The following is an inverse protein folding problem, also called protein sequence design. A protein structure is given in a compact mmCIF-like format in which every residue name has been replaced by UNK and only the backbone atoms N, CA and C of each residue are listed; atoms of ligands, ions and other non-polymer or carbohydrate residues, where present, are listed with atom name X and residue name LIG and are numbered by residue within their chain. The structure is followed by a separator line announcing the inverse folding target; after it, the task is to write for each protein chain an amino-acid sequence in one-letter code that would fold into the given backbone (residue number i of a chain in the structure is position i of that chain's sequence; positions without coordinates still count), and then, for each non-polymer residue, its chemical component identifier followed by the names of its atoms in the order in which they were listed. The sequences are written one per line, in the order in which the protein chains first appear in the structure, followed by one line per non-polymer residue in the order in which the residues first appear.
data_IF_753579809750
#
_entry.id   IF_753579809750
#
_cell.length_a   1.000
_cell.length_b   1.000
_cell.length_c   1.000
_cell.angle_alpha   90.00
_cell.angle_beta   90.00
_cell.angle_gamma   90.00
#
_symmetry.space_group_name_H-M   'P 1'
#
loop_
_entity.id
_entity.type
_entity.pdbx_description
1 polymer ?
#
# COMPACT_ATOMS: atom_id res chain seq x y z
N UNK A 1 -11.58 -4.29 17.91
CA UNK A 1 -11.05 -5.38 17.55
C UNK A 1 -9.49 -5.13 16.59
N UNK A 2 -9.76 -4.76 16.11
CA UNK A 2 -8.30 -4.10 15.10
C UNK A 2 -7.82 -2.91 15.80
N UNK A 3 -6.25 -3.31 16.21
CA UNK A 3 -5.69 -2.05 17.10
C UNK A 3 -4.78 -1.59 15.48
N UNK A 4 -3.90 -2.40 14.69
CA UNK A 4 -2.86 -1.83 14.07
C UNK A 4 -3.00 -2.18 12.69
N UNK A 5 -3.72 -1.39 11.86
CA UNK A 5 -3.93 -1.48 10.29
C UNK A 5 -2.71 -1.14 9.09
N UNK A 6 -2.41 -1.68 8.44
CA UNK A 6 -1.66 -1.46 7.43
C UNK A 6 -2.60 -1.40 5.92
N UNK A 7 -2.48 -0.49 5.06
CA UNK A 7 -3.01 -0.12 3.85
C UNK A 7 -1.60 0.14 2.92
N UNK A 8 -1.86 -0.44 1.88
CA UNK A 8 -1.38 -0.57 0.58
C UNK A 8 -1.77 0.45 -0.60
N UNK A 9 -0.98 1.90 -0.85
CA UNK A 9 -1.65 3.25 -1.16
C UNK A 9 -0.61 3.39 -2.15
N UNK A 10 -0.72 3.29 -3.22
CA UNK A 10 -0.06 3.58 -4.46
C UNK A 10 -0.58 4.95 -5.48
N UNK A 11 -1.55 5.66 -4.82
CA UNK A 11 -2.38 6.42 -5.68
C UNK A 11 -3.20 5.80 -6.39
N UNK A 12 -3.26 5.33 -7.38
CA UNK A 12 -4.45 4.08 -8.01
C UNK A 12 -5.72 4.49 -7.82
N UNK A 13 -6.77 4.27 -7.95
CA UNK A 13 -7.95 4.59 -8.15
C UNK A 13 -8.45 3.28 -7.41
N UNK A 14 -8.17 2.17 -7.43
CA UNK A 14 -8.46 1.37 -6.48
C UNK A 14 -7.50 1.11 -4.72
N UNK A 15 -6.04 1.85 -5.07
CA UNK A 15 -6.02 2.32 -3.80
C UNK A 15 -6.64 3.89 -2.92
N UNK A 16 -7.29 4.25 -3.32
CA UNK A 16 -7.67 5.50 -3.04
C UNK A 16 -8.73 4.79 -2.31
N UNK A 17 -9.97 4.17 -2.84
CA UNK A 17 -11.03 3.32 -2.37
C UNK A 17 -10.34 2.95 -0.82
N UNK A 18 -8.91 1.87 -0.76
CA UNK A 18 -8.94 1.48 -0.22
C UNK A 18 -8.48 1.96 0.88
N UNK A 19 -8.10 3.36 0.55
CA UNK A 19 -7.36 4.27 1.80
C UNK A 19 -8.97 4.90 2.66
N UNK A 20 -9.30 5.02 2.05
CA UNK A 20 -10.67 5.55 3.06
C UNK A 20 -11.32 4.33 3.29
N UNK A 21 -11.04 3.55 2.76
CA UNK A 21 -12.21 2.07 4.00
C UNK A 21 -11.04 1.61 5.25
N UNK A 22 -9.93 2.29 4.68
CA UNK A 22 -9.15 2.00 6.04
C UNK A 22 -9.05 3.12 6.70
N UNK A 23 -9.62 4.08 6.35
CA UNK A 23 -9.69 5.43 7.61
C UNK A 23 -10.64 5.32 8.05
N UNK A 24 -12.11 4.38 7.52
CA UNK A 24 -12.91 4.38 8.31
C UNK A 24 -12.89 3.41 9.44
N UNK A 25 -12.38 2.00 9.10
CA UNK A 25 -11.88 1.01 9.67
C UNK A 25 -11.08 1.30 10.85
N UNK A 26 -10.63 2.34 10.63
CA UNK A 26 -9.43 2.73 11.65
C UNK A 26 -10.16 4.11 13.00
N UNK A 27 -11.11 4.78 12.37
CA UNK A 27 -12.05 5.17 13.05
C UNK A 27 -12.62 5.02 13.48
N UNK A 28 -13.32 3.61 13.53
CA UNK A 28 -14.65 2.38 13.51
C UNK A 28 -14.31 1.78 15.00
N UNK A 29 -12.77 1.42 14.70
CA UNK A 29 -11.70 0.36 15.93
C UNK A 29 -11.10 1.25 16.92
N UNK A 30 -10.58 2.57 17.09
CA UNK A 30 -9.89 3.55 16.70
C UNK A 30 -8.59 2.81 16.88
N UNK A 31 -8.33 2.57 15.63
CA UNK A 31 -6.81 2.09 15.51
C UNK A 31 -5.63 2.79 15.36
N UNK A 32 -4.66 2.06 15.04
CA UNK A 32 -3.41 3.56 14.15
C UNK A 32 -3.37 2.41 12.85
N UNK A 33 -3.19 3.75 11.65
CA UNK A 33 -3.36 3.43 10.47
C UNK A 33 -2.02 4.16 9.88
N UNK A 34 -1.20 2.63 9.66
CA UNK A 34 -0.20 3.28 8.48
C UNK A 34 -0.39 2.76 6.51
N UNK A 35 -0.39 4.08 6.26
CA UNK A 35 -0.07 3.66 4.63
C UNK A 35 1.10 3.70 4.28
N UNK A 36 1.12 2.77 3.36
CA UNK A 36 2.92 2.10 2.60
C UNK A 36 2.58 2.08 1.16
N UNK A 37 3.21 3.30 0.63
CA UNK A 37 3.90 3.13 -0.63
C UNK A 37 4.84 1.51 -1.19
N UNK A 38 4.72 0.94 -2.10
CA UNK A 38 5.62 -0.14 -2.16
C UNK A 38 6.25 0.61 -3.95
N UNK A 39 7.29 1.04 -3.67
CA UNK A 39 8.43 1.44 -5.12
C UNK A 39 8.53 0.28 -5.99
N UNK A 40 8.12 -0.59 -6.85
CA UNK A 40 8.59 -1.47 -7.69
C UNK A 40 9.96 -1.17 -8.21
N UNK A 41 10.88 -1.49 -8.03
CA UNK A 41 12.23 -1.15 -9.12
C UNK A 41 12.11 -1.67 -10.37
N UNK A 42 12.17 -0.66 -11.03
CA UNK A 42 12.07 -0.85 -12.68
C UNK A 42 12.76 -2.39 -13.18
N UNK A 43 11.88 -2.66 -14.48
CA UNK A 43 13.22 -3.98 -14.98
C UNK A 43 14.40 -2.89 -15.10
N UNK A 44 15.78 -4.44 -14.54
CA UNK A 44 16.67 -3.44 -14.88
C UNK A 44 16.97 -4.26 -16.04
N UNK A 45 17.82 -3.23 -17.01
CA UNK A 45 18.44 -3.59 -17.99
C UNK A 45 19.88 -4.36 -17.03
N UNK A 46 20.97 -4.95 -17.92
CA UNK A 46 21.41 -5.94 -17.43
C UNK A 46 22.89 -4.79 -17.07
N UNK A 47 22.60 -4.32 -17.58
CA UNK A 47 23.96 -3.08 -17.77
C UNK A 47 23.65 -1.79 -16.46
N UNK A 48 22.88 -1.87 -15.97
CA UNK A 48 22.81 -0.32 -15.06
C UNK A 48 23.13 -0.97 -14.12
N UNK A 49 23.67 -0.40 -13.15
CA UNK A 49 23.92 -1.05 -11.36
C UNK A 49 22.80 0.10 -10.97
N UNK A 50 21.72 -0.58 -10.46
CA UNK A 50 21.19 0.26 -9.54
C UNK A 50 20.52 1.64 -9.96
N UNK A 51 19.65 2.45 -9.34
CA UNK A 51 18.82 3.44 -9.76
C UNK A 51 19.30 4.73 -10.17
N UNK A 52 18.97 5.42 -11.33
CA UNK A 52 19.66 6.65 -11.32
C UNK A 52 19.31 7.49 -10.67
N UNK A 53 19.98 8.31 -10.62
CA UNK A 53 19.83 9.54 -9.84
C UNK A 53 17.96 10.12 -9.87
N UNK A 54 18.26 10.41 -11.47
CA UNK A 54 16.71 10.81 -11.68
C UNK A 54 15.40 10.19 -11.48
N UNK A 55 15.75 8.60 -11.34
CA UNK A 55 15.20 7.91 -11.05
C UNK A 55 14.40 8.16 -9.11
N UNK A 56 15.28 7.91 -8.60
CA UNK A 56 15.40 8.45 -7.32
C UNK A 56 14.47 9.81 -7.20
N UNK A 57 15.00 10.57 -7.98
CA UNK A 57 14.50 12.10 -7.54
C UNK A 57 12.79 11.66 -8.10
N UNK A 58 13.05 11.35 -8.80
CA UNK A 58 11.20 11.15 -9.35
C UNK A 58 10.08 10.34 -8.06
N UNK A 59 11.31 8.97 -7.87
CA UNK A 59 10.50 8.36 -6.59
C UNK A 59 10.39 9.18 -5.56
N UNK A 60 11.09 9.89 -4.92
CA UNK A 60 10.93 10.80 -4.43
C UNK A 60 9.86 11.79 -4.43
N UNK A 61 9.45 12.65 -5.59
CA UNK A 61 8.41 13.28 -5.80
C UNK A 61 7.42 12.73 -5.78
N UNK A 62 7.34 11.21 -6.37
CA UNK A 62 6.06 10.39 -6.05
C UNK A 62 5.43 10.07 -4.89
N UNK A 63 6.82 10.13 -3.99
CA UNK A 63 6.24 9.59 -2.36
C UNK A 63 5.81 11.21 -1.67
N UNK A 64 5.91 11.84 -2.25
CA UNK A 64 6.07 13.31 -1.70
C UNK A 64 4.36 13.73 -2.17
N UNK A 65 4.33 12.75 -2.80
CA UNK A 65 2.51 13.53 -3.51
C UNK A 65 1.26 12.59 -2.73
N UNK A 66 2.09 11.45 -2.75
CA UNK A 66 0.78 10.50 -2.05
C UNK A 66 1.06 10.70 -0.43
N UNK A 67 2.27 11.01 0.33
CA UNK A 67 1.69 11.75 1.77
C UNK A 67 0.99 13.04 1.92
N UNK A 68 0.80 14.17 0.81
CA UNK A 68 -0.04 14.87 0.70
C UNK A 68 -1.62 14.23 0.65
N UNK A 69 -1.94 13.59 -0.11
CA UNK A 69 -3.03 12.78 -0.45
C UNK A 69 -3.20 11.93 0.67
N UNK A 70 -2.45 11.45 1.91
CA UNK A 70 -2.73 10.86 2.40
C UNK A 70 -3.14 11.75 3.70
N UNK A 71 -2.24 12.39 3.86
CA UNK A 71 -2.89 13.99 5.00
C UNK A 71 -4.07 14.23 4.40
N UNK A 72 -4.42 14.30 3.69
CA UNK A 72 -5.58 15.10 3.20
C UNK A 72 -6.79 14.26 3.63
N UNK A 73 -6.59 12.89 3.48
CA UNK A 73 -7.40 11.90 3.90
C UNK A 73 -7.67 11.60 5.41
N UNK A 74 -6.32 12.35 5.95
CA UNK A 74 -6.27 11.60 7.52
C UNK A 74 -7.34 13.35 8.17
N UNK A 75 -7.05 14.12 7.35
CA UNK A 75 -7.64 15.30 7.95
C UNK A 75 -9.19 15.18 7.69
N UNK A 76 -9.38 14.90 6.67
CA UNK A 76 -11.41 14.46 6.08
C UNK A 76 -11.61 13.83 7.00
N UNK A 77 -10.96 12.70 7.29
CA UNK A 77 -11.74 11.68 8.79
C UNK A 77 -11.27 11.69 10.08
N UNK A 78 -10.48 13.15 10.20
CA UNK A 78 -10.06 13.08 11.54
C UNK A 78 -9.67 12.43 12.11
N UNK A 79 -8.41 11.80 11.60
CA UNK A 79 -7.60 10.73 12.26
C UNK A 79 -6.06 11.09 11.78
N UNK A 80 -5.05 10.68 12.40
CA UNK A 80 -3.59 10.34 12.08
C UNK A 80 -3.13 9.21 10.93
N UNK A 81 -2.76 9.27 10.01
CA UNK A 81 -2.07 8.49 9.27
C UNK A 81 -0.71 8.13 9.27
N UNK A 82 0.02 7.62 9.39
CA UNK A 82 1.30 7.61 9.48
C UNK A 82 1.53 7.42 7.80
N UNK A 83 2.53 7.60 7.15
CA UNK A 83 3.12 7.58 5.78
C UNK A 83 4.62 6.64 5.27
N UNK A 84 4.68 5.68 5.16
CA UNK A 84 5.89 5.23 4.73
C UNK A 84 5.94 4.84 3.43
N UNK A 85 7.62 4.68 2.83
CA UNK A 85 7.74 3.89 1.58
C UNK A 85 8.70 2.92 1.58
N UNK A 86 8.50 2.35 0.67
CA UNK A 86 9.56 0.75 0.84
C UNK A 86 10.14 0.85 -0.63
N UNK A 87 10.94 0.23 -0.91
CA UNK A 87 11.19 -0.32 -2.41
C UNK A 87 11.47 -1.98 -2.33
N UNK A 88 11.29 -2.93 -3.18
CA UNK A 88 10.64 -4.51 -3.31
C UNK A 88 9.61 -4.42 -4.27
N UNK A 89 9.15 -6.11 -4.20
CA UNK A 89 7.81 -5.96 -4.69
C UNK A 89 6.91 -6.28 -3.53
N UNK A 90 5.86 -6.07 -3.78
CA UNK A 90 4.97 -5.19 -3.14
C UNK A 90 4.08 -6.38 -2.45
N UNK A 91 3.61 -7.64 -2.97
CA UNK A 91 3.24 -8.54 -2.23
C UNK A 91 4.37 -9.29 -0.64
N UNK A 92 5.74 -8.88 -0.68
CA UNK A 92 6.28 -9.15 -0.09
C UNK A 92 7.08 -8.42 0.82
N UNK A 93 6.89 -7.22 0.03
CA UNK A 93 6.85 -6.20 1.01
C UNK A 93 6.10 -5.39 2.24
N UNK A 94 4.96 -5.84 1.84
CA UNK A 94 3.84 -5.33 2.27
C UNK A 94 3.49 -6.84 3.69
N UNK A 95 3.40 -8.10 3.20
CA UNK A 95 3.48 -9.08 4.02
C UNK A 95 4.90 -8.67 5.20
N UNK A 96 5.86 -8.30 4.88
CA UNK A 96 7.19 -8.30 6.11
C UNK A 96 6.94 -7.68 6.65
N UNK A 97 6.15 -6.05 6.31
CA UNK A 97 6.54 -4.73 6.49
C UNK A 97 4.99 -5.09 7.90
N UNK A 98 4.02 -5.72 7.44
CA UNK A 98 2.74 -6.09 9.02
C UNK A 98 3.18 -7.18 9.44
N UNK A 99 4.20 -7.99 9.24
CA UNK A 99 4.47 -9.29 10.03
C UNK A 99 5.36 -8.06 11.11
N UNK A 100 6.57 -7.03 11.20
CA UNK A 100 7.90 -6.99 11.28
C UNK A 100 6.90 -5.73 12.44
N UNK A 101 5.74 -5.14 11.85
CA UNK A 101 5.38 -3.81 12.82
C UNK A 101 4.09 -4.34 13.37
N UNK A 102 4.06 -5.65 13.45
CA UNK A 102 3.26 -6.31 14.15
C UNK A 102 1.59 -5.56 14.02
N UNK A 103 1.50 -5.48 12.50
CA UNK A 103 -0.05 -5.15 12.48
C UNK A 103 -0.99 -6.36 12.33
N UNK A 104 -2.40 -5.88 12.86
CA UNK A 104 -3.59 -7.31 12.59
C UNK A 104 -4.42 -7.07 11.57
N UNK A 105 -4.66 -6.46 11.08
CA UNK A 105 -5.11 -5.97 9.31
C UNK A 105 -4.36 -5.66 8.56
N UNK A 106 -4.69 -5.90 7.23
CA UNK A 106 -3.99 -5.02 5.90
C UNK A 106 -5.23 -5.39 4.83
N UNK A 107 -5.07 -3.66 4.69
CA UNK A 107 -6.65 -3.41 3.86
C UNK A 107 -5.18 -3.26 2.05
N UNK A 108 -6.14 -3.71 0.88
CA UNK A 108 -5.51 -3.50 -0.21
C UNK A 108 -6.90 -3.49 -1.07
N UNK A 109 -6.54 -2.67 -2.30
CA UNK A 109 -7.71 -2.31 -3.64
C UNK A 109 -7.19 -3.55 -4.18
N UNK A 110 -8.52 -4.11 -4.72
CA UNK A 110 -7.93 -4.90 -5.94
C UNK A 110 -7.50 -4.03 -7.31
N UNK A 111 -7.14 -4.48 -8.60
CA UNK A 111 -6.14 -3.73 -9.37
C UNK A 111 -7.06 -3.69 -10.69
N UNK A 112 -7.39 -2.62 -10.95
CA UNK A 112 -8.88 -2.17 -11.60
C UNK A 112 -7.71 -3.22 -13.32
N UNK A 113 -6.79 -2.84 -13.61
CA UNK A 113 -5.84 -3.90 -14.52
C UNK A 113 -6.62 -5.88 -14.75
N UNK A 114 -7.24 -5.73 -13.79
CA UNK A 114 -7.80 -7.08 -13.75
C UNK A 114 -8.78 -7.52 -15.14
N UNK A 115 -9.91 -6.58 -15.89
CA UNK A 115 -9.88 -7.00 -17.11
C UNK A 115 -9.11 -7.11 -18.26
N UNK A 116 -7.77 -6.74 -18.35
CA UNK A 116 -6.58 -7.06 -19.65
C UNK A 116 -6.44 -7.86 -19.02
N UNK A 117 -5.58 -8.37 -17.70
CA UNK A 117 -4.99 -9.17 -17.28
C UNK A 117 -5.49 -10.39 -16.45
N UNK A 118 -6.68 -10.31 -16.18
CA UNK A 118 -7.35 -11.37 -15.31
C UNK A 118 -6.43 -11.63 -14.07
N UNK A 119 -5.24 -12.59 -14.29
CA UNK A 119 -4.96 -13.15 -13.57
C UNK A 119 -3.67 -12.77 -12.75
N UNK A 120 -2.85 -11.76 -13.43
CA UNK A 120 -1.10 -11.07 -13.19
C UNK A 120 -1.73 -10.13 -11.99
N UNK A 121 -3.58 -9.72 -11.86
CA UNK A 121 -3.62 -8.50 -11.39
C UNK A 121 -4.13 -8.75 -9.56
N UNK A 122 -4.68 -9.95 -9.89
CA UNK A 122 -5.18 -10.51 -8.65
C UNK A 122 -3.86 -11.43 -7.84
N UNK A 123 -2.83 -11.29 -8.35
CA UNK A 123 -1.35 -11.73 -7.75
C UNK A 123 -1.23 -11.09 -6.36
N UNK A 124 -1.00 -9.74 -6.55
CA UNK A 124 -0.56 -9.16 -5.53
C UNK A 124 -1.49 -9.02 -4.33
N UNK A 125 -3.00 -9.05 -4.42
CA UNK A 125 -3.71 -9.19 -3.35
C UNK A 125 -3.65 -10.45 -2.85
N UNK A 126 -4.03 -11.75 -4.10
CA UNK A 126 -3.89 -13.32 -3.52
C UNK A 126 -2.67 -13.63 -2.76
N UNK A 127 -0.94 -12.76 -3.28
CA UNK A 127 0.01 -13.77 -2.41
C UNK A 127 0.10 -12.52 -1.25
N UNK A 128 -0.43 -11.51 -0.93
CA UNK A 128 -0.95 -11.24 0.38
C UNK A 128 -1.93 -11.93 0.91
N UNK A 129 -2.57 -12.15 0.42
CA UNK A 129 -3.82 -13.19 1.27
C UNK A 129 -3.23 -13.96 1.94
N UNK A 130 -2.89 -15.40 0.89
CA UNK A 130 -1.98 -16.47 1.20
C UNK A 130 -0.84 -16.45 2.08
N UNK A 131 -0.15 -15.02 2.35
CA UNK A 131 1.08 -15.25 2.94
C UNK A 131 1.33 -14.46 3.98
N UNK A 132 0.47 -13.21 4.41
CA UNK A 132 0.62 -12.70 5.34
C UNK A 132 0.03 -13.42 6.89
N UNK A 133 0.77 -12.53 7.91
CA UNK A 133 0.10 -13.53 9.18
C UNK A 133 -0.81 -12.99 10.08
N UNK A 134 -1.56 -11.97 9.30
CA UNK A 134 -3.00 -11.23 9.92
C UNK A 134 -3.97 -11.63 8.79
N UNK A 135 -5.25 -10.59 9.25
CA UNK A 135 -6.05 -10.92 8.30
C UNK A 135 -5.79 -9.30 7.21
N UNK A 136 -6.58 -9.93 6.07
CA UNK A 136 -6.49 -9.02 5.22
C UNK A 136 -7.75 -8.81 4.63
N UNK A 137 -8.09 -7.18 4.43
CA UNK A 137 -9.42 -7.33 3.54
C UNK A 137 -8.75 -6.72 2.31
N UNK A 138 -9.74 -7.12 0.88
CA UNK A 138 -8.88 -6.99 -0.31
C UNK A 138 -10.42 -6.04 -0.61
N UNK A 139 -10.22 -4.60 -1.11
CA UNK A 139 -11.43 -3.92 -1.22
C UNK A 139 -12.00 -4.03 -3.03
N UNK A 140 -12.57 -3.90 -3.10
CA UNK A 140 -13.21 -3.80 -4.40
C UNK A 140 -13.95 -3.11 -4.60
N UNK A 141 -13.52 -2.15 -6.00
CA UNK A 141 -14.18 -0.63 -6.40
C UNK A 141 -15.52 -1.21 -7.09
#
# INVERSE_FOLDING_TARGET
MFRKILVGYDGSKGGKIALERAAVATKHYNAQLTALWVRQPLPKHADLPGESEGEAEAAHDYFEERKREVAEMAKQQGIEIACESRAGHAAKVIVDFAKTGDYDLVIVGHSDHSELWGRLLGDTADRISDHAHCSVLIVKS
#
